data_IF_299430054919
#
_entry.id   IF_299430054919
#
_cell.length_a   1.000
_cell.length_b   1.000
_cell.length_c   1.000
_cell.angle_alpha   90.00
_cell.angle_beta   90.00
_cell.angle_gamma   90.00
#
_symmetry.space_group_name_H-M   'P 1'
#
loop_
_entity.id
_entity.type
_entity.pdbx_description
1 polymer ?
#
# COMPACT_ATOMS: atom_id res chain seq x y z
N UNK A 1 -71.31 7.27 18.51
CA UNK A 1 -71.07 5.61 18.46
C UNK A 1 -69.41 5.74 17.86
N UNK A 2 -68.39 5.19 18.66
CA UNK A 2 -67.44 5.05 19.55
C UNK A 2 -66.27 5.22 19.04
N UNK A 3 -65.59 5.83 20.40
CA UNK A 3 -64.36 5.16 20.88
C UNK A 3 -63.26 4.71 20.14
N UNK A 4 -62.40 5.06 20.88
CA UNK A 4 -61.40 4.63 21.85
C UNK A 4 -59.83 4.92 21.25
N UNK A 5 -58.90 6.06 21.62
CA UNK A 5 -58.21 6.06 22.72
C UNK A 5 -57.07 5.72 22.28
N UNK A 6 -55.79 7.11 22.23
CA UNK A 6 -54.81 7.02 22.97
C UNK A 6 -54.61 8.62 23.23
N UNK A 7 -54.41 8.74 24.93
CA UNK A 7 -54.80 10.56 25.25
C UNK A 7 -53.55 10.18 25.85
N UNK A 8 -53.07 11.56 26.55
CA UNK A 8 -52.56 12.08 27.90
C UNK A 8 -50.31 11.47 27.78
N UNK A 9 -50.00 12.21 28.42
CA UNK A 9 -49.79 13.51 28.96
C UNK A 9 -48.29 13.79 29.51
N UNK A 10 -47.91 15.23 29.55
CA UNK A 10 -46.77 16.02 30.13
C UNK A 10 -45.89 17.18 29.14
N UNK A 11 -46.11 17.75 28.96
CA UNK A 11 -46.35 19.25 29.53
C UNK A 11 -45.44 18.82 31.21
N UNK A 12 -45.25 20.32 31.48
CA UNK A 12 -44.37 21.90 31.07
C UNK A 12 -44.15 22.36 32.49
N UNK A 13 -42.72 23.14 32.12
CA UNK A 13 -42.50 24.47 32.99
C UNK A 13 -40.80 23.48 33.56
N UNK A 14 -40.01 24.26 33.64
CA UNK A 14 -39.66 25.96 33.49
C UNK A 14 -38.09 26.27 34.63
N UNK A 15 -37.63 27.57 33.97
CA UNK A 15 -37.33 28.50 35.26
C UNK A 15 -35.27 27.64 35.47
N UNK A 16 -34.48 28.04 35.43
CA UNK A 16 -33.96 29.75 34.90
C UNK A 16 -32.49 29.80 35.40
N UNK A 17 -31.28 30.18 35.05
CA UNK A 17 -30.36 31.13 35.01
C UNK A 17 -29.06 30.26 35.43
N UNK A 18 -27.90 30.16 35.04
CA UNK A 18 -26.60 31.62 35.10
C UNK A 18 -25.90 31.67 33.93
N UNK A 19 -26.03 33.48 34.23
CA UNK A 19 -24.38 33.48 33.05
C UNK A 19 -23.45 34.18 34.46
N UNK A 20 -22.33 33.94 34.37
CA UNK A 20 -20.99 34.16 34.51
C UNK A 20 -19.80 34.16 33.08
N UNK A 21 -19.70 35.54 32.87
CA UNK A 21 -18.47 35.94 32.31
C UNK A 21 -17.12 36.14 33.24
N UNK A 22 -15.87 36.14 33.65
CA UNK A 22 -14.76 36.46 33.94
C UNK A 22 -13.45 35.66 33.29
N UNK A 23 -12.50 36.60 33.61
CA UNK A 23 -11.82 36.81 32.42
C UNK A 23 -10.05 36.18 32.64
N UNK A 24 -9.51 36.14 31.87
CA UNK A 24 -7.92 36.18 31.86
C UNK A 24 -7.57 35.28 33.10
N UNK A 25 -6.44 34.50 32.23
CA UNK A 25 -5.51 34.01 33.09
C UNK A 25 -4.17 33.57 31.67
N UNK A 26 -3.21 34.09 31.54
CA UNK A 26 -1.92 34.13 30.93
C UNK A 26 -1.81 32.13 31.45
N UNK A 27 -0.97 31.52 30.53
CA UNK A 27 -0.55 30.97 30.19
C UNK A 27 0.89 30.18 29.37
N UNK A 28 1.87 30.97 29.81
CA UNK A 28 3.19 30.54 29.01
C UNK A 28 3.31 29.60 28.30
N UNK A 29 3.71 30.25 26.57
CA UNK A 29 4.34 29.45 25.70
C UNK A 29 5.62 28.59 26.89
N UNK A 30 5.45 27.23 27.03
CA UNK A 30 6.59 26.49 27.68
C UNK A 30 6.96 25.54 25.65
N UNK A 31 7.48 26.71 24.99
CA UNK A 31 8.21 26.14 24.46
C UNK A 31 9.25 25.11 24.59
N UNK A 32 9.35 23.29 24.72
CA UNK A 32 10.12 22.25 24.97
C UNK A 32 10.86 22.84 23.22
N UNK A 33 12.15 23.02 23.08
CA UNK A 33 12.83 22.63 22.52
C UNK A 33 12.97 21.39 22.10
N UNK A 34 12.38 20.79 21.38
CA UNK A 34 12.07 19.45 20.96
C UNK A 34 13.71 19.20 19.93
N UNK A 35 14.66 19.29 20.46
CA UNK A 35 16.24 19.09 19.58
C UNK A 35 16.21 18.12 18.49
N UNK A 36 16.03 18.61 17.49
CA UNK A 36 15.84 17.98 16.59
C UNK A 36 17.14 17.33 15.99
N UNK A 37 17.96 17.05 16.63
CA UNK A 37 19.23 16.45 16.07
C UNK A 37 19.29 16.04 14.70
N UNK A 38 19.51 17.33 13.30
CA UNK A 38 20.07 16.18 11.92
C UNK A 38 20.77 15.01 12.41
N UNK A 39 19.92 13.70 11.70
CA UNK A 39 20.71 12.72 11.75
C UNK A 39 21.51 12.44 10.68
N UNK A 40 22.43 12.09 10.80
CA UNK A 40 23.33 12.19 10.02
C UNK A 40 22.76 10.59 9.29
N UNK A 41 22.24 11.20 7.79
CA UNK A 41 22.07 10.02 6.73
C UNK A 41 23.34 9.08 6.67
N UNK A 42 23.06 7.67 7.41
CA UNK A 42 24.57 6.83 7.52
C UNK A 42 23.99 5.33 7.01
N UNK A 43 23.58 4.87 5.97
CA UNK A 43 23.89 3.68 5.55
C UNK A 43 23.52 4.04 3.99
N UNK A 44 24.19 4.79 2.93
CA UNK A 44 23.31 4.43 1.55
C UNK A 44 23.44 3.10 1.21
N UNK A 45 22.57 2.33 0.84
CA UNK A 45 23.15 1.15 0.30
C UNK A 45 23.53 1.16 -0.44
N UNK A 46 24.65 0.74 -1.14
CA UNK A 46 25.39 0.83 -2.48
C UNK A 46 24.48 0.24 -3.41
N UNK A 47 23.46 0.71 -4.26
CA UNK A 47 23.24 0.08 -5.29
C UNK A 47 23.98 -0.17 -6.23
N UNK A 48 23.96 -1.71 -7.00
CA UNK A 48 24.62 -2.04 -7.74
C UNK A 48 24.22 -1.76 -9.38
N UNK A 49 23.85 -0.47 -9.57
CA UNK A 49 23.53 -0.72 -11.24
C UNK A 49 24.42 -0.93 -12.19
N UNK A 50 23.99 -1.82 -12.90
CA UNK A 50 25.29 -2.78 -13.75
C UNK A 50 24.80 -1.37 -14.85
N UNK A 51 26.18 -1.47 -15.38
CA UNK A 51 26.44 0.29 -16.01
C UNK A 51 25.94 -0.04 -17.27
N UNK A 52 25.59 -0.95 -18.41
CA UNK A 52 25.24 -1.03 -19.22
C UNK A 52 23.86 -1.99 -19.63
N UNK A 53 22.77 -1.60 -19.45
CA UNK A 53 21.18 -1.58 -19.38
C UNK A 53 20.98 -1.90 -21.31
N UNK A 54 21.83 -1.93 -22.13
CA UNK A 54 21.85 -1.89 -23.52
C UNK A 54 22.58 -3.45 -24.02
N UNK A 55 23.45 -4.52 -23.45
CA UNK A 55 24.07 -5.21 -23.52
C UNK A 55 24.55 -5.99 -22.73
N UNK A 56 24.57 -5.95 -21.59
CA UNK A 56 24.33 -7.08 -20.34
C UNK A 56 23.30 -8.74 -20.43
N UNK A 57 23.78 -9.53 -20.38
CA UNK A 57 22.93 -10.99 -20.55
C UNK A 57 23.09 -10.69 -18.67
N UNK A 58 22.02 -10.42 -18.41
CA UNK A 58 21.99 -10.99 -16.98
C UNK A 58 22.48 -11.94 -16.32
N UNK A 59 23.10 -12.33 -15.82
CA UNK A 59 24.05 -13.46 -15.32
C UNK A 59 23.90 -13.93 -14.65
N UNK A 60 22.19 -13.72 -14.01
CA UNK A 60 21.42 -14.60 -12.59
C UNK A 60 20.39 -15.03 -13.28
N UNK A 61 19.94 -15.80 -13.90
CA UNK A 61 18.67 -15.96 -14.02
C UNK A 61 17.76 -16.15 -12.75
N UNK A 62 17.26 -15.63 -12.47
CA UNK A 62 16.17 -15.26 -10.74
C UNK A 62 15.28 -16.78 -11.45
N UNK A 63 15.03 -17.48 -10.86
CA UNK A 63 14.52 -18.59 -10.53
C UNK A 63 13.03 -18.35 -10.41
N UNK A 64 11.85 -18.40 -11.13
CA UNK A 64 10.47 -18.22 -11.53
C UNK A 64 10.30 -19.68 -11.03
N UNK A 65 9.22 -19.84 -9.82
CA UNK A 65 8.28 -20.66 -8.99
C UNK A 65 7.04 -20.41 -9.65
N UNK A 66 6.63 -21.07 -10.41
CA UNK A 66 5.10 -21.42 -10.58
C UNK A 66 4.26 -22.33 -9.94
N UNK A 67 3.07 -21.88 -9.51
CA UNK A 67 2.62 -22.97 -9.00
C UNK A 67 1.06 -22.93 -9.43
N UNK A 68 0.30 -24.29 -10.04
CA UNK A 68 -0.87 -24.23 -10.85
C UNK A 68 -2.04 -24.52 -9.34
N UNK A 69 -3.10 -23.81 -9.45
CA UNK A 69 -4.33 -24.24 -8.77
C UNK A 69 -5.30 -24.16 -9.26
N UNK A 70 -5.92 -25.49 -9.97
CA UNK A 70 -6.76 -25.47 -10.96
C UNK A 70 -6.74 -24.36 -12.29
N UNK A 71 -7.49 -23.66 -12.21
CA UNK A 71 -7.46 -22.44 -13.54
C UNK A 71 -6.98 -20.69 -13.38
N UNK A 72 -5.98 -21.98 -12.66
CA UNK A 72 -5.07 -20.60 -11.67
C UNK A 72 -3.62 -20.40 -11.49
N UNK A 73 -2.73 -19.76 -12.24
CA UNK A 73 -1.40 -19.60 -11.95
C UNK A 73 -0.80 -18.57 -11.01
N UNK A 74 0.28 -18.98 -10.30
CA UNK A 74 0.65 -18.21 -9.25
C UNK A 74 2.30 -17.90 -9.63
N UNK A 75 3.20 -17.42 -10.68
CA UNK A 75 4.24 -17.06 -10.69
C UNK A 75 5.04 -16.25 -9.66
N UNK A 76 6.07 -16.98 -8.90
CA UNK A 76 6.94 -16.41 -8.28
C UNK A 76 8.42 -16.06 -8.48
N UNK A 77 8.89 -14.86 -8.46
CA UNK A 77 10.48 -14.80 -8.74
C UNK A 77 11.12 -14.08 -7.40
N UNK A 78 12.16 -14.39 -7.29
CA UNK A 78 12.32 -13.99 -5.91
C UNK A 78 12.51 -14.95 -4.89
N UNK A 79 12.85 -14.80 -3.63
CA UNK A 79 13.06 -15.70 -2.96
C UNK A 79 12.54 -14.67 -1.11
N UNK A 80 11.90 -15.12 -0.79
CA UNK A 80 11.47 -14.47 0.85
C UNK A 80 12.86 -14.30 1.87
N UNK A 81 12.99 -13.07 2.57
CA UNK A 81 14.37 -13.35 3.39
C UNK A 81 13.57 -13.12 5.09
N UNK A 82 14.50 -14.50 5.81
CA UNK A 82 13.89 -14.24 6.67
C UNK A 82 14.40 -13.03 7.57
N UNK A 83 14.24 -12.27 8.63
CA UNK A 83 14.47 -11.50 9.27
C UNK A 83 14.18 -9.96 8.23
N UNK A 84 13.85 -9.96 6.94
CA UNK A 84 13.75 -8.79 6.63
C UNK A 84 12.28 -8.24 6.76
N UNK A 85 12.44 -6.89 6.38
CA UNK A 85 10.84 -5.64 6.11
C UNK A 85 10.24 -5.97 4.71
N UNK A 86 8.89 -5.86 4.89
CA UNK A 86 8.31 -6.04 3.71
C UNK A 86 6.86 -5.00 3.71
N UNK A 87 7.49 -4.04 2.59
CA UNK A 87 6.65 -3.30 1.79
C UNK A 87 5.13 -4.46 0.55
N UNK A 88 4.36 -4.34 1.30
CA UNK A 88 3.21 -5.08 0.35
C UNK A 88 1.70 -4.36 -0.98
N UNK A 89 2.59 -4.80 -2.08
CA UNK A 89 1.66 -3.60 -2.87
C UNK A 89 1.67 -4.25 -4.31
N UNK A 90 0.76 -3.66 -5.00
CA UNK A 90 1.27 -4.25 -6.57
C UNK A 90 0.16 -3.34 -7.48
N UNK A 91 -0.40 -3.88 -8.87
CA UNK A 91 -0.91 -3.09 -9.69
C UNK A 91 -1.81 -4.38 -10.88
N UNK A 92 -2.28 -4.25 -11.57
CA UNK A 92 -3.08 -4.61 -12.80
C UNK A 92 -2.14 -4.58 -13.97
N UNK A 93 -2.29 -5.75 -14.83
CA UNK A 93 -2.00 -5.41 -16.05
C UNK A 93 -2.95 -5.32 -17.00
N UNK A 94 -4.60 -5.22 -17.01
CA UNK A 94 -5.81 -5.05 -17.64
C UNK A 94 -5.59 -3.41 -18.23
N UNK A 95 -5.62 -3.53 -19.50
CA UNK A 95 -5.89 -2.48 -20.80
C UNK A 95 -6.43 -0.99 -19.93
N UNK A 96 -5.98 -0.58 -18.99
CA UNK A 96 -6.71 0.78 -18.51
C UNK A 96 -5.30 1.93 -18.37
N UNK A 97 -5.30 3.34 -18.60
CA UNK A 97 -4.48 3.84 -18.87
C UNK A 97 -3.93 4.28 -17.00
N UNK A 98 -4.79 3.76 -15.90
CA UNK A 98 -4.48 4.01 -14.73
C UNK A 98 -3.91 2.95 -14.25
N UNK A 99 -3.88 1.59 -14.87
CA UNK A 99 -3.56 0.24 -14.67
C UNK A 99 -1.35 0.74 -15.04
N UNK A 100 -1.44 1.38 -15.88
CA UNK A 100 -0.06 1.53 -16.16
C UNK A 100 0.63 2.42 -16.10
N UNK A 101 -0.03 3.33 -15.26
CA UNK A 101 0.61 4.45 -14.49
C UNK A 101 0.99 3.60 -13.12
N UNK A 102 0.24 2.76 -12.81
CA UNK A 102 0.13 2.20 -11.74
C UNK A 102 2.03 0.76 -11.94
N UNK A 103 1.81 0.06 -12.98
CA UNK A 103 2.58 -0.62 -12.90
C UNK A 103 4.42 0.26 -13.40
N UNK A 104 4.33 1.76 -14.10
CA UNK A 104 5.55 2.05 -14.19
C UNK A 104 5.78 2.63 -13.02
N UNK A 105 5.22 2.58 -11.99
CA UNK A 105 5.65 3.22 -10.39
C UNK A 105 6.27 1.93 -9.91
N UNK A 106 5.81 0.58 -9.90
CA UNK A 106 6.59 -0.60 -9.20
C UNK A 106 8.31 -0.27 -8.88
N UNK A 107 9.09 -0.47 -9.38
CA UNK A 107 10.22 -0.22 -9.61
C UNK A 107 10.45 0.67 -8.87
N UNK A 108 10.48 2.31 -9.10
CA UNK A 108 10.49 3.54 -8.04
C UNK A 108 10.00 3.32 -6.95
N UNK A 109 8.75 2.58 -6.45
CA UNK A 109 8.39 2.51 -5.61
C UNK A 109 8.82 1.47 -4.98
N UNK A 110 9.65 0.28 -4.82
CA UNK A 110 10.44 -0.25 -4.53
C UNK A 110 11.69 0.32 -4.33
N UNK A 111 12.23 0.90 -5.14
CA UNK A 111 13.46 1.58 -4.45
C UNK A 111 13.09 2.68 -3.41
N UNK A 112 12.05 3.03 -3.23
CA UNK A 112 11.57 4.24 -2.45
C UNK A 112 11.73 3.40 -0.97
N UNK A 113 10.84 2.27 -1.02
CA UNK A 113 10.56 1.30 0.12
C UNK A 113 11.98 0.99 0.09
N UNK A 114 12.99 0.12 -0.12
CA UNK A 114 14.24 -0.22 -0.18
C UNK A 114 15.46 0.86 0.48
N UNK A 115 14.91 1.84 -0.02
CA UNK A 115 16.02 3.03 0.69
C UNK A 115 15.55 3.65 2.24
N UNK A 116 14.52 3.22 2.91
CA UNK A 116 14.17 2.90 4.14
C UNK A 116 14.40 1.39 4.84
N UNK A 117 14.82 0.70 4.08
CA UNK A 117 15.18 -0.77 5.08
C UNK A 117 13.98 -1.84 4.72
N UNK A 118 13.08 -1.27 3.99
CA UNK A 118 12.05 -2.78 3.28
C UNK A 118 12.49 -3.33 2.15
N UNK A 119 12.22 -4.32 2.08
CA UNK A 119 11.81 -5.26 0.74
C UNK A 119 10.71 -5.38 0.31
N UNK A 120 10.49 -5.55 -1.56
CA UNK A 120 9.33 -5.53 -1.90
C UNK A 120 8.66 -6.72 -2.35
N UNK A 121 7.39 -6.52 -1.52
CA UNK A 121 7.04 -8.00 -2.16
C UNK A 121 5.67 -7.53 -3.16
N UNK A 122 5.65 -7.16 -4.26
CA UNK A 122 4.87 -6.65 -5.64
C UNK A 122 4.04 -8.22 -5.93
N UNK A 123 2.49 -7.80 -6.26
CA UNK A 123 1.95 -8.64 -7.14
C UNK A 123 1.72 -7.82 -8.33
N UNK A 124 1.57 -8.56 -9.29
CA UNK A 124 0.42 -8.11 -10.58
C UNK A 124 -0.38 -9.48 -11.03
N UNK A 125 -1.18 -7.99 -11.08
CA UNK A 125 -2.56 -9.10 -11.13
C UNK A 125 -2.98 -9.22 -13.20
N UNK A 126 -2.62 -10.10 -13.46
CA UNK A 126 -2.33 -10.40 -15.49
C UNK A 126 -2.29 -11.76 -15.60
N UNK A 127 -2.18 -12.22 -16.97
CA UNK A 127 -1.75 -12.88 -17.14
C UNK A 127 0.29 -13.22 -17.41
N UNK A 128 0.97 -14.17 -17.14
CA UNK A 128 2.33 -14.14 -17.44
C UNK A 128 2.13 -13.70 -18.57
N UNK A 129 1.78 -14.62 -19.73
CA UNK A 129 2.11 -14.17 -21.02
C UNK A 129 2.02 -12.55 -21.63
N UNK A 130 1.35 -11.73 -20.75
CA UNK A 130 1.52 -10.43 -21.24
C UNK A 130 3.12 -9.78 -20.52
N UNK A 131 3.10 -10.23 -19.45
CA UNK A 131 4.35 -9.82 -18.94
C UNK A 131 5.34 -9.97 -19.74
N UNK A 132 5.95 -11.22 -20.88
CA UNK A 132 6.67 -11.52 -21.29
C UNK A 132 6.31 -10.67 -23.06
N UNK A 133 5.14 -10.56 -23.38
CA UNK A 133 4.71 -10.48 -24.48
C UNK A 133 4.18 -8.94 -25.25
N UNK A 134 4.12 -8.26 -24.23
CA UNK A 134 4.52 -6.78 -24.42
C UNK A 134 5.60 -5.89 -23.66
N UNK A 135 6.16 -5.45 -24.85
CA UNK A 135 7.44 -4.79 -24.89
C UNK A 135 7.41 -3.76 -23.32
N UNK A 136 6.40 -2.62 -22.92
CA UNK A 136 5.87 -1.91 -22.11
C UNK A 136 6.22 -3.06 -20.45
N UNK A 137 5.49 -3.33 -20.78
CA UNK A 137 5.52 -4.76 -19.31
C UNK A 137 6.40 -5.34 -18.79
N UNK A 138 7.07 -5.91 -20.04
CA UNK A 138 8.70 -6.56 -20.29
C UNK A 138 9.71 -5.91 -19.54
N UNK A 139 9.90 -4.83 -20.13
CA UNK A 139 10.44 -3.71 -19.55
C UNK A 139 10.09 -3.15 -17.65
N UNK A 140 9.11 -3.26 -17.48
CA UNK A 140 8.95 -3.14 -16.15
C UNK A 140 9.50 -4.12 -15.50
N UNK A 141 8.76 -5.29 -15.77
CA UNK A 141 9.35 -6.69 -14.85
C UNK A 141 10.73 -7.03 -15.24
N UNK A 142 11.68 -7.02 -16.17
CA UNK A 142 12.83 -6.82 -15.92
C UNK A 142 13.62 -5.88 -15.29
N UNK A 143 13.20 -4.31 -15.09
CA UNK A 143 13.52 -3.79 -14.21
C UNK A 143 13.13 -4.01 -12.24
N UNK A 144 12.17 -4.71 -12.13
CA UNK A 144 11.66 -5.26 -11.21
C UNK A 144 12.72 -6.41 -10.52
N UNK A 145 13.13 -7.26 -11.62
CA UNK A 145 13.72 -8.52 -11.67
C UNK A 145 15.26 -8.10 -11.68
N UNK A 146 16.09 -6.96 -11.92
CA UNK A 146 17.08 -6.70 -11.29
C UNK A 146 17.50 -6.53 -10.12
N UNK A 147 16.41 -6.11 -9.28
CA UNK A 147 16.89 -5.58 -7.91
C UNK A 147 16.43 -6.94 -6.82
N UNK A 148 17.17 -6.84 -6.30
CA UNK A 148 17.52 -8.18 -5.62
C UNK A 148 16.35 -7.98 -4.07
N UNK A 149 15.78 -7.17 -3.68
CA UNK A 149 15.11 -6.86 -2.70
C UNK A 149 13.78 -6.64 -3.01
N UNK A 150 13.56 -7.60 -4.15
CA UNK A 150 11.71 -7.30 -4.48
C UNK A 150 11.77 -9.22 -4.71
N UNK A 151 10.47 -9.47 -4.44
CA UNK A 151 9.72 -10.59 -4.51
C UNK A 151 8.53 -10.22 -5.17
N UNK A 152 8.45 -10.98 -6.48
CA UNK A 152 7.53 -10.59 -7.57
C UNK A 152 6.67 -11.72 -8.08
N UNK A 153 5.11 -11.24 -7.67
CA UNK A 153 4.43 -12.63 -7.82
C UNK A 153 2.94 -12.15 -8.98
N UNK A 154 3.26 -12.55 -10.01
CA UNK A 154 2.24 -12.83 -11.33
C UNK A 154 1.19 -13.55 -11.09
N UNK A 155 -0.22 -13.29 -10.40
CA UNK A 155 -1.36 -13.59 -10.31
C UNK A 155 -2.35 -13.84 -11.88
N UNK A 156 -2.35 -14.93 -12.18
CA UNK A 156 -3.18 -15.75 -13.42
C UNK A 156 -4.51 -15.76 -13.16
N UNK A 157 -5.79 -15.67 -14.24
CA UNK A 157 -6.87 -16.90 -13.71
C UNK A 157 -7.84 -15.58 -13.35
N UNK A 158 -7.78 -14.15 -13.30
CA UNK A 158 -8.66 -13.06 -12.69
C UNK A 158 -9.08 -12.62 -13.78
N UNK A 159 -10.43 -12.69 -13.41
CA UNK A 159 -11.18 -11.76 -14.90
C UNK A 159 -11.14 -10.02 -14.69
N UNK A 160 -11.05 -9.90 -16.04
CA UNK A 160 -10.66 -8.20 -15.77
C UNK A 160 -11.66 -7.49 -14.61
N UNK A 161 -13.36 -7.49 -14.72
CA UNK A 161 -14.22 -6.90 -14.10
C UNK A 161 -13.95 -7.08 -12.46
N UNK A 162 -12.96 -8.29 -11.72
CA UNK A 162 -12.76 -8.07 -10.62
C UNK A 162 -11.65 -7.53 -10.48
N UNK A 163 -10.27 -7.36 -11.25
CA UNK A 163 -9.41 -6.99 -11.41
C UNK A 163 -8.97 -5.49 -10.63
N UNK A 164 -9.68 -4.91 -10.48
CA UNK A 164 -9.68 -3.79 -9.42
C UNK A 164 -9.66 -4.09 -8.52
N UNK A 165 -10.65 -4.47 -8.12
CA UNK A 165 -10.91 -4.63 -6.45
C UNK A 165 -10.24 -5.88 -5.55
N UNK A 166 -9.56 -6.81 -6.94
CA UNK A 166 -8.65 -7.71 -6.09
C UNK A 166 -7.04 -7.00 -5.97
N UNK A 167 -7.01 -5.71 -6.75
CA UNK A 167 -5.64 -5.62 -6.34
C UNK A 167 -5.65 -4.60 -5.84
N UNK A 168 -6.81 -3.71 -5.30
CA UNK A 168 -7.10 -3.45 -4.01
C UNK A 168 -6.88 -4.35 -2.86
N UNK A 169 -7.35 -5.54 -2.75
CA UNK A 169 -7.75 -6.16 -1.65
C UNK A 169 -6.66 -6.91 -1.03
N UNK A 170 -6.10 -7.89 -2.40
CA UNK A 170 -5.00 -8.52 -2.33
C UNK A 170 -3.95 -8.15 -1.45
N UNK A 171 -3.79 -7.24 -1.49
CA UNK A 171 -2.13 -6.76 -0.85
C UNK A 171 -2.59 -7.20 1.00
N UNK A 172 -3.73 -7.57 1.18
CA UNK A 172 -4.33 -7.75 2.31
C UNK A 172 -3.96 -9.77 2.80
N UNK A 173 -3.96 -10.06 1.74
CA UNK A 173 -3.63 -11.97 1.44
C UNK A 173 -2.36 -11.86 1.13
N UNK A 174 -0.95 -10.66 0.81
CA UNK A 174 0.20 -11.14 0.14
C UNK A 174 0.63 -12.13 1.27
N UNK A 175 0.93 -11.99 2.72
CA UNK A 175 1.16 -13.06 3.59
C UNK A 175 0.79 -14.19 3.53
N UNK A 176 -0.39 -14.93 3.15
CA UNK A 176 -1.33 -16.15 2.70
C UNK A 176 -0.53 -16.51 1.42
N UNK A 177 -0.22 -15.84 0.43
CA UNK A 177 0.61 -16.10 -0.70
C UNK A 177 1.73 -16.65 -0.77
N UNK A 178 2.54 -16.09 0.08
CA UNK A 178 4.04 -16.30 0.28
C UNK A 178 4.05 -17.97 0.63
N UNK A 179 3.55 -18.33 1.61
CA UNK A 179 3.35 -19.30 2.22
C UNK A 179 3.58 -20.56 2.17
N UNK A 180 3.45 -20.48 0.28
CA UNK A 180 3.49 -21.98 0.26
C UNK A 180 5.20 -22.41 -0.54
N UNK A 181 6.19 -21.08 -0.51
CA UNK A 181 7.55 -21.16 -1.39
C UNK A 181 8.56 -21.46 -0.12
N UNK A 182 8.42 -21.15 0.70
CA UNK A 182 9.47 -20.90 1.92
C UNK A 182 8.88 -21.55 2.99
N UNK A 183 9.93 -22.17 4.20
CA UNK A 183 9.24 -22.52 5.15
C UNK A 183 8.74 -21.72 5.97
N UNK A 184 6.91 -22.20 6.68
CA UNK A 184 6.28 -21.11 7.26
C UNK A 184 6.93 -20.99 8.54
N UNK A 185 7.78 -21.39 9.40
CA UNK A 185 8.22 -21.23 10.59
C UNK A 185 9.76 -19.75 10.33
N UNK A 186 10.19 -19.66 9.54
CA UNK A 186 10.97 -18.50 8.84
C UNK A 186 10.12 -17.16 8.50
N UNK A 187 8.64 -16.99 8.17
CA UNK A 187 8.21 -16.08 7.98
C UNK A 187 7.20 -15.61 8.48
N UNK A 188 6.92 -16.47 10.00
CA UNK A 188 6.27 -15.97 10.82
C UNK A 188 6.46 -14.50 11.88
N UNK A 189 7.97 -13.81 11.74
CA UNK A 189 8.65 -13.26 12.33
C UNK A 189 8.73 -12.09 11.46
N UNK A 190 8.75 -11.81 10.09
CA UNK A 190 8.74 -10.95 9.00
C UNK A 190 7.85 -9.74 9.77
N UNK A 191 7.93 -8.67 9.52
CA UNK A 191 7.33 -7.70 9.33
C UNK A 191 6.86 -7.13 8.15
N UNK A 192 5.70 -7.24 8.03
CA UNK A 192 5.20 -6.62 6.92
C UNK A 192 3.65 -5.27 7.10
N UNK A 193 3.99 -4.47 6.07
CA UNK A 193 3.42 -3.05 5.96
C UNK A 193 2.79 -3.47 4.31
N UNK A 194 0.94 -2.97 4.21
CA UNK A 194 0.72 -2.61 2.74
C UNK A 194 0.79 -0.93 2.55
N UNK A 195 1.03 -1.36 1.50
CA UNK A 195 1.65 -0.07 0.74
C UNK A 195 0.89 -0.01 -0.64
N UNK A 196 0.62 1.40 -1.21
CA UNK A 196 0.15 1.96 -2.78
C UNK A 196 1.05 1.89 -3.78
N UNK A 197 1.34 1.60 -4.19
CA UNK A 197 2.40 1.81 -5.36
C UNK A 197 2.55 3.07 -6.13
N UNK A 198 2.13 4.11 -5.72
CA UNK A 198 1.98 5.32 -5.41
C UNK A 198 1.73 6.30 -4.25
N UNK A 199 2.50 5.67 -3.67
CA UNK A 199 2.57 6.39 -2.13
C UNK A 199 4.10 5.59 -1.61
N UNK A 200 5.17 6.92 -1.49
CA UNK A 200 6.75 6.36 -1.39
C UNK A 200 6.93 6.72 0.14
N UNK A 201 7.48 6.13 0.69
CA UNK A 201 7.86 6.65 1.41
C UNK A 201 9.00 7.64 2.25
N UNK A 202 9.01 8.66 2.76
CA UNK A 202 9.87 9.97 2.95
C UNK A 202 10.66 9.89 4.12
N UNK A 203 9.88 9.47 5.35
CA UNK A 203 10.50 9.21 6.75
C UNK A 203 10.26 7.79 7.50
N UNK A 204 11.46 7.07 7.56
CA UNK A 204 11.50 5.72 7.70
C UNK A 204 10.55 5.61 8.99
N UNK A 205 10.48 6.70 10.40
CA UNK A 205 10.96 6.28 11.54
C UNK A 205 8.93 5.55 11.83
N UNK A 206 8.19 6.38 10.74
CA UNK A 206 6.83 6.31 10.52
C UNK A 206 6.23 4.83 10.51
N UNK A 207 6.95 3.86 9.64
CA UNK A 207 6.74 2.55 9.07
C UNK A 207 7.53 1.41 10.14
N UNK A 208 8.31 1.90 10.98
CA UNK A 208 8.78 0.78 12.01
C UNK A 208 8.17 0.49 13.09
N UNK A 209 7.46 -0.63 13.29
CA UNK A 209 6.73 -1.34 14.59
C UNK A 209 7.66 -0.98 15.97
N UNK A 210 6.99 0.05 16.47
CA UNK A 210 7.34 0.36 18.37
C UNK A 210 8.24 -1.03 19.20
N UNK A 211 8.31 -1.23 19.58
CA UNK A 211 8.92 -2.15 20.96
C UNK A 211 7.68 -2.44 21.79
N UNK A 212 7.28 -3.65 21.84
CA UNK A 212 6.64 -4.25 22.42
C UNK A 212 4.83 -4.19 21.90
N UNK A 213 5.15 -3.88 20.71
CA UNK A 213 3.90 -3.44 19.99
C UNK A 213 3.76 -4.59 19.09
N UNK A 214 2.24 -5.36 18.29
CA UNK A 214 1.90 -6.14 17.65
C UNK A 214 1.69 -5.83 16.13
N UNK A 215 0.65 -4.53 16.29
CA UNK A 215 0.12 -3.73 14.57
C UNK A 215 0.85 -2.26 15.12
N UNK A 216 1.10 -1.59 14.01
CA UNK A 216 1.08 -0.77 13.60
C UNK A 216 -0.29 -0.12 12.33
N UNK A 217 -0.93 0.97 13.21
CA UNK A 217 -2.23 1.41 12.83
C UNK A 217 -2.34 3.14 12.28
N UNK A 218 -1.98 3.65 10.88
CA UNK A 218 -2.39 4.85 10.62
C UNK A 218 -3.64 5.11 11.17
N UNK A 219 -4.23 6.42 12.01
CA UNK A 219 -5.57 7.12 12.00
C UNK A 219 -5.29 8.64 11.35
N UNK A 220 -6.43 8.70 10.48
CA UNK A 220 -6.41 9.87 9.65
C UNK A 220 -8.03 10.62 9.76
N UNK A 221 -8.46 10.09 10.67
CA UNK A 221 -9.85 9.98 11.15
C UNK A 221 -9.59 11.42 12.80
N UNK A 222 -8.72 11.36 13.37
CA UNK A 222 -8.10 11.75 14.14
C UNK A 222 -9.24 11.95 15.35
N UNK A 223 -10.00 10.82 15.52
CA UNK A 223 -10.74 10.13 16.61
C UNK A 223 -9.84 8.92 17.42
N UNK A 224 -10.15 9.16 18.16
CA UNK A 224 -9.19 8.47 18.99
C UNK A 224 -9.67 7.29 19.54
N UNK A 225 -10.93 6.75 19.56
CA UNK A 225 -11.30 5.59 19.77
C UNK A 225 -12.35 4.75 18.58
N UNK A 226 -11.92 4.07 17.61
CA UNK A 226 -12.93 3.73 16.90
C UNK A 226 -13.40 2.28 17.49
N UNK A 227 -15.30 2.95 17.06
CA UNK A 227 -15.89 1.42 17.59
C UNK A 227 -15.92 0.59 16.25
N UNK A 228 -16.56 -0.96 16.86
CA UNK A 228 -16.31 -1.83 15.64
C UNK A 228 -17.55 -1.59 15.06
N UNK A 229 -18.86 -0.76 15.04
CA UNK A 229 -19.29 -0.32 14.77
C UNK A 229 -19.41 0.99 13.17
N UNK A 230 -18.05 1.76 13.71
CA UNK A 230 -17.38 2.57 13.17
C UNK A 230 -16.03 2.52 12.63
N UNK A 231 -15.93 1.57 12.36
CA UNK A 231 -13.85 1.72 12.56
C UNK A 231 -13.58 2.62 11.35
N UNK A 232 -12.33 3.18 12.07
CA UNK A 232 -11.78 4.33 11.39
C UNK A 232 -11.33 4.14 10.73
N UNK A 233 -11.55 4.38 9.00
CA UNK A 233 -10.53 3.33 7.69
C UNK A 233 -9.17 3.58 7.84
N UNK A 234 -8.04 2.64 8.64
CA UNK A 234 -7.09 2.67 8.60
C UNK A 234 -6.50 2.86 6.69
N UNK A 235 -5.81 4.32 6.60
CA UNK A 235 -5.23 4.41 5.59
C UNK A 235 -4.04 2.91 4.93
N UNK A 236 -3.99 1.85 4.17
CA UNK A 236 -3.25 0.78 3.95
C UNK A 236 -1.93 1.23 3.86
N UNK A 237 -1.78 2.49 3.61
CA UNK A 237 -0.21 2.69 3.97
C UNK A 237 0.51 2.78 4.90
N UNK A 238 -0.05 2.39 5.67
CA UNK A 238 0.21 2.42 7.33
C UNK A 238 -0.46 1.45 8.26
N UNK A 239 -0.57 0.14 7.52
CA UNK A 239 -0.89 -0.96 8.21
C UNK A 239 -0.03 -2.03 8.08
N UNK A 240 0.45 -2.18 9.48
CA UNK A 240 1.79 -3.25 9.21
C UNK A 240 2.01 -4.31 10.76
N UNK A 241 2.34 -5.29 10.77
CA UNK A 241 2.35 -6.50 11.86
C UNK A 241 3.04 -7.63 11.29
N UNK A 242 3.73 -8.22 11.95
CA UNK A 242 4.33 -9.04 11.71
C UNK A 242 3.51 -10.70 11.11
N UNK A 243 4.14 -11.00 9.98
CA UNK A 243 3.21 -12.45 9.65
C UNK A 243 2.39 -13.03 10.14
N UNK A 244 3.09 -13.39 11.56
CA UNK A 244 2.04 -14.23 12.70
C UNK A 244 0.83 -13.73 13.29
N UNK A 245 0.94 -12.61 13.58
CA UNK A 245 0.06 -11.55 13.58
C UNK A 245 -0.73 -11.21 12.90
N UNK A 246 -0.72 -10.93 11.45
CA UNK A 246 -1.37 -10.58 9.96
C UNK A 246 -1.91 -12.05 10.02
N UNK A 247 -1.98 -13.01 10.08
CA UNK A 247 -2.77 -14.53 9.98
C UNK A 247 -3.64 -14.19 10.59
N UNK A 248 -3.17 -14.11 12.44
CA UNK A 248 -4.12 -14.13 13.44
C UNK A 248 -5.40 -12.87 13.24
N UNK A 249 -5.25 -11.82 12.66
CA UNK A 249 -6.10 -10.76 12.29
C UNK A 249 -7.22 -11.14 11.12
N UNK A 250 -6.29 -11.69 10.13
CA UNK A 250 -7.27 -12.12 9.03
C UNK A 250 -7.59 -13.44 8.95
N UNK A 251 -7.12 -14.53 9.74
CA UNK A 251 -8.18 -15.67 9.85
C UNK A 251 -9.15 -15.40 10.81
N UNK A 252 -9.68 -14.24 11.53
CA UNK A 252 -10.42 -14.13 12.65
C UNK A 252 -12.17 -14.28 11.83
N UNK A 253 -12.83 -15.20 10.89
CA UNK A 253 -13.61 -15.57 10.90
C UNK A 253 -14.13 -17.16 11.00
N UNK A 254 -13.41 -18.14 11.28
CA UNK A 254 -14.09 -19.73 11.64
C UNK A 254 -14.32 -20.38 10.37
N UNK A 255 -14.88 -19.55 9.37
CA UNK A 255 -15.75 -20.32 8.25
C UNK A 255 -14.66 -20.20 7.61
N UNK A 256 -13.58 -20.06 6.92
CA UNK A 256 -13.15 -20.10 6.16
C UNK A 256 -11.32 -20.32 6.23
N UNK A 257 -10.62 -20.96 5.82
CA UNK A 257 -8.67 -20.81 6.01
C UNK A 257 -8.47 -19.88 5.15
N UNK A 258 -7.55 -18.82 5.24
CA UNK A 258 -7.02 -17.55 4.59
C UNK A 258 -6.47 -18.27 2.98
N UNK A 259 -7.57 -17.66 1.99
CA UNK A 259 -7.23 -17.57 0.86
C UNK A 259 -5.86 -17.92 0.61
N UNK A 260 -5.22 -19.36 -0.19
CA UNK A 260 -4.19 -19.71 -0.61
C UNK A 260 -3.90 -19.65 -1.80
N UNK A 261 -5.15 -19.37 -2.52
CA UNK A 261 -5.36 -19.18 -4.26
C UNK A 261 -6.49 -18.02 -4.93
N UNK A 262 -6.08 -17.99 -5.83
CA UNK A 262 -6.84 -16.39 -6.22
C UNK A 262 -8.37 -16.83 -6.63
N UNK A 263 -8.60 -18.34 -7.03
CA UNK A 263 -10.50 -18.76 -6.43
C UNK A 263 -11.01 -18.84 -5.01
N UNK A 264 -9.91 -19.26 -4.01
CA UNK A 264 -9.93 -19.23 -2.77
C UNK A 264 -10.35 -17.83 -2.75
N UNK A 265 -9.80 -16.85 -3.05
CA UNK A 265 -9.85 -15.37 -2.54
C UNK A 265 -10.96 -14.58 -3.48
N UNK A 266 -11.02 -15.12 -4.40
CA UNK A 266 -12.40 -14.85 -5.45
C UNK A 266 -14.27 -15.65 -4.57
N UNK A 267 -14.00 -16.58 -4.23
CA UNK A 267 -14.82 -17.28 -3.30
C UNK A 267 -15.43 -16.71 -2.02
N UNK A 268 -14.06 -15.84 -1.57
CA UNK A 268 -13.96 -15.04 -0.40
C UNK A 268 -14.85 -13.94 -0.62
N UNK A 269 -14.47 -13.06 -1.23
CA UNK A 269 -15.08 -11.90 -1.81
C UNK A 269 -16.65 -12.05 -2.18
N UNK A 270 -16.86 -13.13 -3.26
CA UNK A 270 -18.14 -13.46 -3.48
C UNK A 270 -18.89 -13.78 -1.70
N UNK A 271 -18.06 -13.97 -1.03
CA UNK A 271 -19.13 -14.78 0.04
C UNK A 271 -19.32 -13.44 1.24
N UNK A 272 -18.34 -12.02 1.09
CA UNK A 272 -18.21 -11.16 2.19
C UNK A 272 -19.02 -10.12 1.43
N UNK A 273 -18.95 -9.74 0.42
CA UNK A 273 -19.34 -8.48 -0.73
C UNK A 273 -20.53 -9.25 -1.64
N UNK A 274 -20.63 -10.24 -1.78
CA UNK A 274 -21.99 -11.09 -2.59
C UNK A 274 -21.91 -10.08 -3.92
N UNK A 275 -22.69 -9.40 -4.60
CA UNK A 275 -22.59 -8.67 -6.15
C UNK A 275 -21.68 -8.24 -6.41
N UNK A 276 -21.23 -6.99 -5.15
CA UNK A 276 -20.26 -5.94 -5.32
C UNK A 276 -18.89 -6.26 -5.53
N UNK A 277 -18.96 -7.20 -5.23
CA UNK A 277 -17.18 -8.34 -5.89
C UNK A 277 -16.92 -7.96 -7.60
N UNK A 278 -18.40 -8.25 -8.00
CA UNK A 278 -18.32 -7.98 -9.57
C UNK A 278 -18.23 -6.83 -9.97
N UNK A 279 -19.15 -6.03 -9.33
CA UNK A 279 -19.07 -4.41 -9.58
C UNK A 279 -17.83 -4.04 -9.54
N UNK A 280 -17.85 -2.88 -11.21
CA UNK A 280 -16.56 -2.03 -11.16
C UNK A 280 -16.70 -1.21 -10.46
N UNK A 281 -15.08 -0.45 -9.74
CA UNK A 281 -14.84 -0.21 -8.75
C UNK A 281 -15.08 1.45 -8.93
N UNK A 282 -15.74 1.73 -8.46
CA UNK A 282 -16.21 3.30 -9.07
C UNK A 282 -15.15 4.13 -7.85
N UNK A 283 -14.10 5.24 -8.63
CA UNK A 283 -12.88 6.24 -7.82
C UNK A 283 -13.85 6.81 -6.69
N UNK A 284 -13.07 6.58 -5.30
CA UNK A 284 -14.00 7.56 -4.45
C UNK A 284 -15.50 6.84 -3.83
N UNK A 285 -15.48 5.91 -4.43
CA UNK A 285 -17.15 4.86 -3.37
C UNK A 285 -16.96 4.30 -2.90
N UNK A 286 -17.60 3.83 -2.52
CA UNK A 286 -18.11 2.68 -0.94
C UNK A 286 -16.76 1.85 -1.46
N UNK A 287 -16.81 0.74 -2.86
CA UNK A 287 -15.89 0.14 -3.06
C UNK A 287 -14.48 -0.33 -2.98
N UNK A 288 -14.04 1.74 -3.39
CA UNK A 288 -12.70 1.74 -3.23
C UNK A 288 -11.97 1.98 -2.07
N UNK A 289 -12.67 1.64 -1.03
CA UNK A 289 -12.21 1.98 0.74
C UNK A 289 -12.46 0.15 0.74
N UNK A 290 -12.61 -0.59 0.33
CA UNK A 290 -13.27 -1.75 0.79
C UNK A 290 -12.01 -2.62 1.64
N UNK A 291 -10.94 -2.62 1.10
CA UNK A 291 -9.48 -3.33 1.80
C UNK A 291 -9.73 -2.23 2.96
N UNK A 292 -9.39 -1.06 3.01
CA UNK A 292 -9.25 -0.33 4.57
C UNK A 292 -10.27 -0.76 5.07
N UNK A 293 -11.63 -0.64 5.08
CA UNK A 293 -12.51 -0.94 5.98
C UNK A 293 -12.43 -2.22 6.31
N UNK A 294 -12.11 -3.86 5.63
CA UNK A 294 -12.18 -4.78 5.63
C UNK A 294 -10.95 -4.98 6.93
N UNK A 295 -9.57 -4.30 6.56
CA UNK A 295 -8.35 -4.39 7.53
C UNK A 295 -8.93 -3.88 8.68
N UNK A 296 -9.22 -2.55 8.92
CA UNK A 296 -9.83 -1.92 9.81
C UNK A 296 -11.01 -2.15 11.08
N UNK A 297 -11.74 -3.24 10.35
CA UNK A 297 -12.98 -4.05 11.52
C UNK A 297 -11.91 -5.26 11.20
N UNK A 298 -10.68 -5.70 10.97
CA UNK A 298 -10.49 -6.89 11.43
C UNK A 298 -9.60 -6.57 12.38
N UNK A 299 -8.59 -5.24 12.38
CA UNK A 299 -8.01 -5.37 13.37
C UNK A 299 -8.89 -4.70 14.85
N UNK A 300 -10.10 -4.19 14.51
CA UNK A 300 -10.58 -3.89 16.21
C UNK A 300 -10.93 -5.10 16.75
N UNK A 301 -11.65 -6.10 15.72
CA UNK A 301 -12.05 -7.67 16.27
C UNK A 301 -10.82 -8.38 17.00
N UNK A 302 -9.90 -7.84 16.43
CA UNK A 302 -8.35 -8.89 17.17
C UNK A 302 -8.54 -8.02 18.24
N UNK A 303 -8.26 -6.85 18.14
CA UNK A 303 -8.49 -5.86 19.83
C UNK A 303 -9.08 -6.23 20.80
N UNK A 304 -10.57 -6.21 20.13
CA UNK A 304 -11.34 -6.52 21.70
C UNK A 304 -11.25 -8.23 22.00
N UNK A 305 -10.80 -9.21 21.28
CA UNK A 305 -10.23 -10.74 21.81
C UNK A 305 -8.90 -10.71 22.14
N UNK A 306 -8.13 -10.24 22.14
CA UNK A 306 -6.79 -10.33 22.32
C UNK A 306 -6.01 -9.55 22.92
N UNK A 307 -6.21 -8.24 22.67
CA UNK A 307 -5.27 -7.17 23.24
C UNK A 307 -5.84 -7.12 24.69
N UNK A 308 -6.60 -7.49 25.21
CA UNK A 308 -7.38 -7.50 26.69
C UNK A 308 -6.77 -6.64 28.19
N UNK A 309 -6.67 -5.00 27.09
CA UNK A 309 -5.94 -4.05 27.80
C UNK A 309 -4.39 -3.82 27.60
N UNK A 310 -3.79 -4.61 27.58
CA UNK A 310 -2.28 -4.67 26.80
C UNK A 310 -1.83 -3.47 26.07
N UNK A 311 -2.51 -2.97 25.33
CA UNK A 311 -2.41 -1.35 24.40
C UNK A 311 -1.09 -2.57 23.02
N UNK A 312 -1.71 -3.23 22.45
CA UNK A 312 -0.93 -4.08 21.65
C UNK A 312 -0.83 -3.31 20.16
N UNK A 313 -1.68 -2.49 19.46
CA UNK A 313 -1.93 -1.14 19.06
C UNK A 313 -1.06 -0.06 18.85
N UNK A 314 -0.18 0.33 18.36
CA UNK A 314 0.37 1.45 17.69
C UNK A 314 -0.30 2.54 16.82
N UNK A 315 -1.17 3.21 17.16
CA UNK A 315 -1.80 4.20 16.59
C UNK A 315 -1.02 5.32 16.37
N UNK A 316 -0.92 5.72 15.26
CA UNK A 316 -0.11 6.77 14.62
C UNK A 316 -1.60 8.06 13.76
N UNK A 317 -1.31 8.76 14.50
CA UNK A 317 -2.28 10.08 14.10
C UNK A 317 -1.61 11.03 13.14
N UNK A 318 -2.18 10.59 11.64
CA UNK A 318 -1.77 11.27 10.61
C UNK A 318 -2.37 12.48 10.28
N UNK A 319 -1.66 13.90 9.58
CA UNK A 319 -2.10 14.72 9.21
C UNK A 319 -1.87 14.73 8.27
N UNK A 320 -2.44 14.18 7.12
CA UNK A 320 -2.34 14.38 5.58
C UNK A 320 -2.42 15.25 4.82
N UNK A 321 -2.78 16.68 5.37
CA UNK A 321 -2.71 17.63 4.87
C UNK A 321 -1.55 18.77 5.44
N UNK A 322 -0.27 18.44 6.11
CA UNK A 322 0.52 18.22 6.58
C UNK A 322 2.14 17.77 6.77
N UNK A 323 1.63 16.27 6.44
CA UNK A 323 3.09 15.83 6.82
C UNK A 323 2.94 14.46 5.49
N UNK A 324 2.08 15.17 4.22
CA UNK A 324 2.41 14.59 3.26
C UNK A 324 2.48 15.36 1.98
N UNK A 325 3.49 15.27 0.81
CA UNK A 325 3.45 15.51 -0.38
C UNK A 325 2.15 14.93 -1.21
N UNK A 326 1.27 15.70 -1.53
CA UNK A 326 0.15 15.66 -1.69
C UNK A 326 -0.27 16.02 -3.52
N UNK A 327 -0.88 14.91 -3.93
CA UNK A 327 -0.93 15.68 -5.55
C UNK A 327 -1.93 16.53 -6.17
N UNK A 328 -2.62 17.20 -5.10
CA UNK A 328 -3.46 18.37 -5.14
C UNK A 328 -2.39 19.84 -4.52
N UNK A 329 -1.19 19.48 -4.59
CA UNK A 329 -0.34 20.22 -3.55
C UNK A 329 1.03 19.84 -4.03
N UNK A 330 1.35 19.85 -4.98
CA UNK A 330 2.70 19.43 -5.57
C UNK A 330 3.58 20.22 -5.04
N UNK A 331 4.62 20.20 -3.71
CA UNK A 331 5.55 21.43 -3.47
C UNK A 331 6.44 20.85 -2.72
N UNK A 332 7.60 20.88 -3.44
CA UNK A 332 8.53 19.99 -2.74
C UNK A 332 9.68 20.76 -2.42
N UNK A 333 10.11 21.63 -1.25
CA UNK A 333 10.82 22.50 -0.99
C UNK A 333 12.08 21.75 0.27
N UNK A 334 11.35 21.08 1.28
CA UNK A 334 12.02 20.22 2.51
C UNK A 334 11.41 19.05 2.23
N UNK A 335 12.05 18.04 2.82
CA UNK A 335 11.45 16.72 3.41
C UNK A 335 11.49 16.85 4.96
N UNK A 336 11.35 17.65 5.50
CA UNK A 336 11.43 17.56 7.48
C UNK A 336 10.29 17.50 7.48
N UNK A 337 9.73 17.20 8.30
CA UNK A 337 8.27 16.55 9.07
C UNK A 337 7.09 16.16 7.75
N UNK A 338 7.71 15.60 7.16
CA UNK A 338 6.98 14.67 5.75
C UNK A 338 7.22 13.29 6.17
N UNK A 339 6.14 12.71 6.19
CA UNK A 339 6.05 11.26 6.08
C UNK A 339 6.08 10.33 4.81
N UNK A 340 5.14 10.86 4.02
CA UNK A 340 5.18 10.30 2.72
C UNK A 340 4.82 10.91 1.72
N UNK A 341 4.70 11.08 0.11
CA UNK A 341 4.51 11.61 -0.86
C UNK A 341 3.40 10.88 -1.66
N UNK A 342 2.82 11.49 -2.25
CA UNK A 342 1.63 10.80 -3.19
C UNK A 342 1.94 11.12 -4.43
N UNK A 343 2.36 10.22 -5.47
CA UNK A 343 3.30 10.52 -6.87
C UNK A 343 2.16 10.94 -7.75
N UNK A 344 2.24 11.83 -8.64
CA UNK A 344 1.77 12.48 -9.90
C UNK A 344 1.29 10.87 -10.64
N UNK A 345 0.44 11.29 -11.41
CA UNK A 345 -0.23 10.30 -12.28
C UNK A 345 0.73 10.78 -13.40
N UNK A 346 0.44 9.71 -14.42
CA UNK A 346 1.69 10.12 -15.50
C UNK A 346 2.86 10.52 -15.34
N UNK A 347 3.55 9.93 -13.70
CA UNK A 347 4.85 10.43 -14.12
C UNK A 347 5.48 9.94 -15.09
N UNK A 348 6.27 9.26 -16.08
CA UNK A 348 6.51 8.82 -17.09
C UNK A 348 6.52 9.77 -18.26
N UNK A 349 5.33 10.82 -18.35
CA UNK A 349 5.96 11.80 -19.22
C UNK A 349 6.69 12.88 -18.84
N UNK A 350 7.50 13.71 -20.19
CA UNK A 350 8.51 14.37 -19.91
C UNK A 350 7.93 16.23 -18.87
N UNK A 351 6.78 16.23 -19.11
CA UNK A 351 5.88 17.53 -18.04
C UNK A 351 5.80 16.93 -16.41
N UNK A 352 5.16 15.41 -16.47
CA UNK A 352 5.13 15.21 -15.50
C UNK A 352 6.32 15.07 -14.02
N UNK A 353 7.43 14.43 -14.99
CA UNK A 353 8.59 14.07 -14.30
C UNK A 353 9.63 15.10 -14.24
N UNK A 354 9.27 16.34 -14.95
CA UNK A 354 9.68 17.46 -14.45
C UNK A 354 9.68 18.18 -13.14
N UNK A 355 8.04 17.58 -12.78
CA UNK A 355 7.62 18.09 -11.53
C UNK A 355 7.77 17.07 -10.29
N UNK A 356 8.26 15.68 -10.89
CA UNK A 356 8.45 14.31 -9.67
C UNK A 356 10.28 14.60 -9.46
N UNK A 357 10.94 14.88 -10.80
CA UNK A 357 12.56 14.72 -10.40
C UNK A 357 13.51 15.82 -8.79
N UNK A 358 12.39 16.93 -8.55
CA UNK A 358 12.83 17.43 -7.61
C UNK A 358 13.12 16.44 -5.90
N UNK A 359 11.73 15.53 -6.29
CA UNK A 359 11.67 14.60 -5.13
C UNK A 359 12.87 13.43 -4.87
N UNK A 360 13.06 13.14 -6.22
CA UNK A 360 14.27 12.23 -6.51
C UNK A 360 15.33 12.65 -5.67
N UNK A 361 15.94 13.68 -6.51
CA UNK A 361 16.97 14.26 -5.77
C UNK A 361 17.04 14.94 -3.94
N UNK A 362 15.75 14.80 -3.36
CA UNK A 362 16.34 14.78 -2.52
C UNK A 362 16.18 13.50 -1.85
N UNK A 363 15.49 12.53 -1.91
CA UNK A 363 15.40 11.02 -1.47
C UNK A 363 16.81 10.35 -1.84
N UNK A 364 17.68 10.76 -2.60
CA UNK A 364 18.74 10.21 -3.52
C UNK A 364 19.79 10.86 -3.93
N UNK A 365 20.53 11.70 -3.06
CA UNK A 365 21.78 12.35 -3.03
C UNK A 365 22.73 12.28 -4.46
N UNK A 366 22.66 10.62 -4.75
CA UNK A 366 23.82 10.15 -5.63
C UNK A 366 23.13 10.56 -7.05
N UNK A 367 24.10 10.97 -7.66
CA UNK A 367 24.00 11.02 -9.36
C UNK A 367 23.34 9.42 -10.01
N UNK A 368 24.16 8.45 -9.80
CA UNK A 368 23.30 7.35 -10.91
C UNK A 368 22.12 6.71 -10.65
N UNK A 369 21.80 6.89 -9.15
CA UNK A 369 20.56 6.34 -9.05
C UNK A 369 19.59 7.56 -9.52
N UNK A 370 19.64 8.93 -9.61
CA UNK A 370 18.91 9.76 -10.43
C UNK A 370 18.97 9.74 -11.98
N UNK A 371 19.96 9.18 -12.33
CA UNK A 371 20.17 9.51 -14.01
C UNK A 371 19.60 7.60 -14.46
N UNK A 372 19.48 7.07 -13.94
CA UNK A 372 19.03 5.53 -13.81
C UNK A 372 17.14 6.01 -14.13
N UNK A 373 16.59 6.88 -12.95
CA UNK A 373 15.54 7.35 -12.74
C UNK A 373 14.94 7.76 -14.10
N UNK A 374 15.43 8.72 -14.59
CA UNK A 374 15.50 9.58 -14.98
C UNK A 374 15.69 8.65 -16.54
N UNK A 375 16.52 8.05 -17.26
CA UNK A 375 16.78 6.73 -18.34
C UNK A 375 15.10 6.26 -18.18
N UNK A 376 15.10 5.18 -17.21
CA UNK A 376 13.81 4.72 -17.27
C UNK A 376 12.62 5.04 -16.81
N UNK A 377 12.35 6.90 -17.13
CA UNK A 377 10.90 7.21 -17.34
C UNK A 377 11.31 7.73 -18.60
N UNK A 378 12.22 8.04 -19.23
CA UNK A 378 12.48 8.35 -20.74
C UNK A 378 11.88 7.46 -21.55
N UNK A 379 12.43 5.89 -21.26
CA UNK A 379 12.28 4.52 -21.76
C UNK A 379 11.14 4.66 -21.89
N UNK A 380 10.25 4.90 -20.76
CA UNK A 380 8.71 4.25 -20.84
C UNK A 380 8.09 5.12 -21.29
N UNK A 381 8.30 6.73 -21.54
CA UNK A 381 7.70 7.31 -22.70
C UNK A 381 7.83 7.21 -23.89
N UNK A 382 8.94 6.57 -24.19
CA UNK A 382 9.18 6.59 -25.64
C UNK A 382 8.71 4.82 -26.20
N UNK A 383 8.37 3.95 -25.11
CA UNK A 383 7.75 3.11 -25.43
C UNK A 383 6.07 3.15 -25.63
N UNK A 384 5.89 4.26 -24.95
CA UNK A 384 4.01 4.28 -24.79
C UNK A 384 3.65 5.14 -25.97
N UNK A 385 4.52 5.80 -26.38
CA UNK A 385 4.04 7.11 -28.08
C UNK A 385 4.29 5.69 -28.98
N UNK A 386 5.08 4.94 -29.20
CA UNK A 386 5.17 3.71 -30.09
C UNK A 386 4.48 3.07 -30.15
N UNK A 387 3.75 2.90 -29.13
CA UNK A 387 2.35 1.50 -28.66
C UNK A 387 1.29 2.26 -29.45
N UNK A 388 1.23 3.54 -29.16
CA UNK A 388 0.05 4.40 -29.59
C UNK A 388 0.46 4.73 -31.39
N UNK A 389 1.27 4.65 -31.47
CA UNK A 389 1.38 4.69 -32.90
C UNK A 389 0.99 4.10 -33.54
N UNK A 390 0.63 2.47 -33.73
CA UNK A 390 0.58 1.39 -33.88
C UNK A 390 1.30 1.05 -34.76
N UNK A 391 2.50 1.61 -34.77
CA UNK A 391 4.21 1.27 -35.33
C UNK A 391 4.21 -0.34 -34.89
N UNK A 392 3.93 -0.77 -34.02
CA UNK A 392 3.85 -1.78 -32.86
C UNK A 392 2.72 -2.80 -33.09
N UNK A 393 2.59 -3.51 -34.21
CA UNK A 393 1.73 -4.33 -34.67
C UNK A 393 1.87 -5.70 -33.32
N UNK A 394 1.75 -5.14 -31.98
CA UNK A 394 1.83 -6.12 -30.84
C UNK A 394 -0.12 -6.50 -30.62
N UNK A 395 -0.19 -8.09 -31.48
CA UNK A 395 -1.23 -8.48 -31.14
C UNK A 395 -2.16 -8.62 -30.11
N UNK A 396 -2.40 -8.04 -30.26
CA UNK A 396 -3.47 -7.77 -28.61
C UNK A 396 -4.30 -8.86 -28.45
#
# INVERSE_FOLDING_TARGET
MENRCYNRLLKTVGFCFILVAIPCLLLVINSTKTGYRSMPFSSVASFRFGEDASGAEASGSRTMTCNEFGDNKICQYGTVRSGHKYAIYGSTLFDQPRSENYCFLLPLSAMAWNRIGYDSLIYIIGDHERCDNTSRIRFIVDALMAEDYVVLLVIEGIRQNNSVTLGQVLRLFGASFVQKVDDPKTWQDTYIITADADIWPVNETFFDLPPGKDILHGDISGNPEPDVNTPTNAPLSFVGMRVKTWIEVMSYFGLFAMPRTSKQLILYFDSVFGKSSCEGVLHGGQGWFIDQGMISRRIQEWKIEKENGTKKIYIYNRMFMTDRIDRVRWHIDILEGIVDAHILEYAYTPETWHFMRPLIKLLYPNNVTISWCDDFADKMYQLNITCRSGIDNEIY
#
